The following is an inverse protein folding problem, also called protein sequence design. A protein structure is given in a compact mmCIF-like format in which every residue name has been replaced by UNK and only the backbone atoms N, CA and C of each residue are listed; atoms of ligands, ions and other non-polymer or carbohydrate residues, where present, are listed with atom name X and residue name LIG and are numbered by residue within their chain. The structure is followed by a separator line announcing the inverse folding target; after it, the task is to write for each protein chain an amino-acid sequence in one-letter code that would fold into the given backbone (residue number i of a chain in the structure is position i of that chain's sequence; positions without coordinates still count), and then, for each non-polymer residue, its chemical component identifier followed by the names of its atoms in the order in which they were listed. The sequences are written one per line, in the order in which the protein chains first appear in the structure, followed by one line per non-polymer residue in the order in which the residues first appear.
data_IF_865405672506
#
_entry.id   IF_865405672506
#
_cell.length_a   1.000
_cell.length_b   1.000
_cell.length_c   1.000
_cell.angle_alpha   90.00
_cell.angle_beta   90.00
_cell.angle_gamma   90.00
#
_symmetry.space_group_name_H-M   'P 1'
#
loop_
_entity.id
_entity.type
_entity.pdbx_description
1 polymer ?
#
# COMPACT_ATOMS: atom_id res chain seq x y z
N UNK A 1 -26.29 -1.47 54.91
CA UNK A 1 -26.44 -0.15 54.33
C UNK A 1 -26.37 0.01 53.28
N UNK A 2 -26.74 0.73 52.74
CA UNK A 2 -27.10 1.09 51.01
C UNK A 2 -26.41 1.89 50.58
N UNK A 3 -25.93 1.82 49.45
CA UNK A 3 -24.69 2.65 49.11
C UNK A 3 -24.85 2.50 47.13
N UNK A 4 -25.55 3.08 46.59
CA UNK A 4 -25.65 2.93 45.29
C UNK A 4 -25.55 4.65 45.03
N UNK A 5 -24.53 4.51 43.91
CA UNK A 5 -24.67 5.92 42.69
C UNK A 5 -23.35 5.32 41.65
N UNK A 6 -23.04 5.87 40.52
CA UNK A 6 -24.46 6.26 39.48
C UNK A 6 -23.68 6.20 38.31
N UNK A 7 -23.57 5.06 37.04
CA UNK A 7 -23.30 5.15 35.83
C UNK A 7 -24.01 6.13 34.92
N UNK A 8 -22.77 7.00 34.39
CA UNK A 8 -22.98 8.32 33.66
C UNK A 8 -23.27 7.78 32.33
N UNK A 9 -24.59 8.35 31.78
CA UNK A 9 -24.74 7.89 30.49
C UNK A 9 -24.59 8.56 29.21
N UNK A 10 -23.55 7.89 28.39
CA UNK A 10 -23.53 8.80 27.10
C UNK A 10 -24.84 9.05 26.00
N UNK A 11 -25.02 9.67 26.00
CA UNK A 11 -26.04 10.06 24.73
C UNK A 11 -25.23 10.60 23.36
N UNK A 12 -25.33 9.66 22.32
CA UNK A 12 -25.30 10.03 20.91
C UNK A 12 -25.98 11.36 20.55
N UNK A 13 -25.66 12.16 19.21
CA UNK A 13 -26.21 13.23 18.34
C UNK A 13 -27.10 12.33 17.64
N UNK A 14 -28.33 13.40 17.71
CA UNK A 14 -29.54 13.07 16.56
C UNK A 14 -29.21 12.46 14.72
N UNK A 15 -29.56 11.84 14.44
CA UNK A 15 -30.11 11.11 13.23
C UNK A 15 -31.07 12.08 12.85
N UNK A 16 -30.28 12.62 11.28
CA UNK A 16 -30.93 13.63 10.32
C UNK A 16 -32.12 13.12 9.57
N UNK A 17 -32.86 12.51 9.46
CA UNK A 17 -34.38 12.11 9.16
C UNK A 17 -34.21 12.48 7.60
N UNK A 18 -34.02 11.82 6.60
CA UNK A 18 -34.46 11.58 4.99
C UNK A 18 -35.63 10.80 4.98
N UNK A 19 -36.64 11.49 5.14
CA UNK A 19 -38.36 11.31 4.51
C UNK A 19 -38.32 11.38 3.82
N UNK A 20 -38.17 9.65 2.84
CA UNK A 20 -39.13 9.32 1.50
C UNK A 20 -40.64 9.67 1.51
N UNK A 21 -41.23 9.84 0.28
CA UNK A 21 -42.66 8.89 0.01
C UNK A 21 -43.79 10.16 0.27
N UNK A 22 -44.65 10.64 -0.67
CA UNK A 22 -46.30 10.41 -0.64
C UNK A 22 -46.51 11.63 -0.93
N UNK A 23 -46.81 11.97 -1.88
CA UNK A 23 -48.65 11.63 -2.38
C UNK A 23 -49.49 12.36 -2.18
N UNK A 24 -50.36 13.46 -2.82
CA UNK A 24 -51.29 13.91 -2.34
C UNK A 24 -52.07 14.00 -3.95
N UNK A 25 -52.97 13.53 -4.51
CA UNK A 25 -54.10 13.42 -5.88
C UNK A 25 -54.92 14.56 -5.06
N UNK A 26 -55.56 15.20 -5.35
CA UNK A 26 -57.04 16.25 -5.81
C UNK A 26 -57.13 17.15 -6.94
N UNK A 27 -58.03 17.61 -7.09
CA UNK A 27 -58.35 17.33 -8.61
C UNK A 27 -58.74 18.11 -9.17
N UNK A 28 -59.12 17.72 -10.15
CA UNK A 28 -59.87 19.10 -11.46
C UNK A 28 -60.89 19.65 -11.43
N UNK A 29 -60.23 21.09 -11.83
CA UNK A 29 -61.77 22.18 -11.71
C UNK A 29 -61.78 22.70 -13.29
N UNK A 30 -62.27 22.09 -13.60
CA UNK A 30 -62.93 22.77 -15.63
C UNK A 30 -63.33 24.14 -15.11
N UNK A 31 -62.94 24.92 -15.92
CA UNK A 31 -63.31 26.39 -16.28
C UNK A 31 -63.08 26.72 -17.98
N UNK A 32 -63.84 26.72 -18.69
CA UNK A 32 -64.33 27.15 -19.43
C UNK A 32 -64.05 28.64 -19.99
N UNK A 33 -62.97 29.19 -21.06
CA UNK A 33 -62.70 30.66 -21.34
C UNK A 33 -62.25 30.58 -22.38
N UNK A 34 -62.58 30.72 -23.62
CA UNK A 34 -61.95 31.33 -24.60
C UNK A 34 -61.20 32.34 -24.67
N UNK A 35 -60.05 32.76 -24.91
CA UNK A 35 -58.96 33.85 -25.33
C UNK A 35 -58.47 33.53 -26.01
N UNK A 36 -58.30 33.62 -28.20
CA UNK A 36 -57.75 33.76 -28.80
C UNK A 36 -56.18 35.13 -28.80
N UNK A 37 -55.16 34.41 -28.36
CA UNK A 37 -53.89 35.45 -28.76
C UNK A 37 -52.62 34.65 -28.98
N UNK A 38 -52.61 34.63 -30.02
CA UNK A 38 -50.94 34.85 -30.66
C UNK A 38 -50.06 33.64 -30.13
N UNK A 39 -49.76 33.42 -31.30
CA UNK A 39 -48.60 32.69 -31.02
C UNK A 39 -47.35 33.27 -31.45
N UNK A 40 -46.56 33.40 -29.83
CA UNK A 40 -45.62 33.71 -30.05
C UNK A 40 -44.23 32.22 -30.25
N UNK A 41 -43.67 32.39 -31.71
CA UNK A 41 -42.38 31.33 -31.50
C UNK A 41 -41.46 31.57 -30.80
N UNK A 42 -41.14 30.96 -29.50
CA UNK A 42 -40.03 30.81 -28.81
C UNK A 42 -39.44 29.39 -29.71
N UNK A 43 -38.70 30.02 -29.81
CA UNK A 43 -37.33 29.21 -30.15
C UNK A 43 -36.99 28.72 -28.91
N UNK A 44 -37.16 27.51 -28.79
CA UNK A 44 -36.84 26.90 -27.70
C UNK A 44 -35.05 26.60 -28.42
N UNK A 45 -34.47 26.62 -27.91
CA UNK A 45 -33.11 26.28 -28.22
C UNK A 45 -33.11 24.37 -27.40
N UNK A 46 -33.06 23.92 -28.03
CA UNK A 46 -32.88 22.30 -27.29
C UNK A 46 -31.21 22.33 -27.16
N UNK A 47 -30.80 23.19 -26.24
CA UNK A 47 -29.27 23.00 -25.78
C UNK A 47 -29.14 21.82 -25.84
N UNK A 48 -28.40 20.86 -26.26
CA UNK A 48 -28.18 19.23 -26.49
C UNK A 48 -26.96 19.32 -25.46
N UNK A 49 -27.37 19.08 -24.34
CA UNK A 49 -26.28 18.88 -23.18
C UNK A 49 -24.92 17.38 -23.55
N UNK A 50 -24.36 18.49 -24.58
CA UNK A 50 -22.54 17.53 -24.80
C UNK A 50 -22.66 16.95 -23.37
N UNK A 51 -22.83 15.54 -23.01
CA UNK A 51 -21.86 14.61 -22.16
C UNK A 51 -20.52 14.91 -22.72
N UNK A 52 -20.09 15.58 -21.66
CA UNK A 52 -18.34 15.70 -22.06
C UNK A 52 -18.13 14.80 -21.28
N UNK A 53 -17.56 13.43 -22.11
CA UNK A 53 -16.92 12.41 -21.21
C UNK A 53 -15.61 12.63 -20.78
N UNK A 54 -15.76 12.15 -19.27
CA UNK A 54 -14.79 12.71 -18.47
C UNK A 54 -13.19 12.59 -18.85
N UNK A 55 -12.93 13.81 -19.13
CA UNK A 55 -11.09 13.76 -19.77
C UNK A 55 -10.53 13.09 -18.81
N UNK A 56 -9.37 12.05 -19.70
CA UNK A 56 -8.77 10.91 -18.69
C UNK A 56 -7.57 11.73 -17.88
N UNK A 57 -7.89 11.47 -16.81
CA UNK A 57 -6.89 11.93 -15.85
C UNK A 57 -5.64 11.75 -16.52
N UNK A 58 -4.38 13.41 -16.86
CA UNK A 58 -3.26 12.91 -17.45
C UNK A 58 -2.51 11.78 -15.90
N UNK A 59 -1.80 10.35 -16.87
CA UNK A 59 -0.73 9.70 -15.99
C UNK A 59 -0.33 10.65 -14.96
N UNK A 60 -0.13 10.58 -13.83
CA UNK A 60 0.43 11.13 -13.10
C UNK A 60 1.76 10.65 -12.30
N UNK A 61 2.84 10.77 -11.71
CA UNK A 61 4.17 10.46 -11.19
C UNK A 61 3.95 10.21 -10.13
N UNK A 62 4.81 9.13 -9.12
CA UNK A 62 4.71 9.72 -8.05
C UNK A 62 5.71 10.78 -7.51
N UNK A 63 5.42 11.21 -6.08
CA UNK A 63 6.26 11.96 -5.65
C UNK A 63 7.93 11.86 -5.33
N UNK A 64 8.45 12.75 -5.55
CA UNK A 64 10.18 12.71 -5.32
C UNK A 64 10.53 11.27 -4.16
N UNK A 65 9.75 11.60 -3.03
CA UNK A 65 10.35 11.11 -1.53
C UNK A 65 9.74 9.47 -1.67
N UNK A 66 8.59 8.87 -2.53
CA UNK A 66 7.86 8.14 -2.94
C UNK A 66 9.03 7.17 -3.60
N UNK A 67 9.25 7.62 -5.14
CA UNK A 67 10.46 7.40 -5.75
C UNK A 67 11.95 7.23 -5.29
N UNK A 68 12.45 7.78 -4.10
CA UNK A 68 13.56 7.71 -3.65
C UNK A 68 13.44 6.29 -2.41
N UNK A 69 12.25 6.33 -1.65
CA UNK A 69 12.17 5.49 -0.38
C UNK A 69 12.22 4.28 -1.45
N UNK A 70 11.43 3.45 -2.57
CA UNK A 70 11.17 3.03 -3.39
C UNK A 70 12.46 2.03 -3.37
N UNK A 71 13.51 2.88 -4.77
CA UNK A 71 14.63 2.41 -4.93
C UNK A 71 15.40 2.32 -4.07
N UNK A 72 15.62 2.64 -3.39
CA UNK A 72 16.60 2.48 -1.76
C UNK A 72 16.09 1.61 -0.87
N UNK A 73 14.99 0.57 -0.73
CA UNK A 73 14.48 -0.03 -0.35
C UNK A 73 14.89 -1.15 -1.63
N UNK A 74 14.32 -1.03 -2.40
CA UNK A 74 14.78 -1.87 -3.63
C UNK A 74 16.47 -2.42 -4.07
N UNK A 75 17.21 -1.36 -3.82
CA UNK A 75 18.62 -1.53 -3.58
C UNK A 75 19.22 -2.46 -2.67
N UNK A 76 18.65 -2.22 -0.95
CA UNK A 76 18.74 -2.71 -0.40
C UNK A 76 18.36 -4.26 -0.28
N UNK A 77 17.39 -4.80 -1.03
CA UNK A 77 16.64 -5.86 -0.93
C UNK A 77 17.49 -6.45 -1.98
N UNK A 78 17.29 -6.50 -2.89
CA UNK A 78 18.53 -6.65 -4.13
C UNK A 78 19.65 -6.94 -3.52
N UNK A 79 20.71 -5.99 -2.34
CA UNK A 79 21.95 -6.74 -1.83
C UNK A 79 21.57 -7.38 -0.94
N UNK A 80 21.03 -7.45 -0.26
CA UNK A 80 20.43 -8.25 1.10
C UNK A 80 20.34 -10.01 0.25
N UNK A 81 19.37 -10.05 -0.71
CA UNK A 81 19.74 -11.38 -1.20
C UNK A 81 20.88 -12.13 -1.89
N UNK A 82 21.81 -11.78 -2.45
CA UNK A 82 23.33 -12.18 -2.74
C UNK A 82 24.34 -12.15 -1.38
N UNK A 83 23.93 -11.14 -0.24
CA UNK A 83 24.72 -11.50 1.30
C UNK A 83 23.96 -11.86 1.88
N UNK A 84 23.07 -12.97 1.68
CA UNK A 84 22.37 -13.51 2.39
C UNK A 84 23.04 -15.52 2.12
N UNK A 85 22.94 -15.52 1.09
CA UNK A 85 23.76 -16.38 -0.03
C UNK A 85 25.12 -16.98 0.30
N UNK A 86 25.80 -15.76 0.33
CA UNK A 86 27.25 -15.60 0.56
C UNK A 86 27.59 -15.67 2.05
N UNK A 87 27.10 -15.24 3.39
CA UNK A 87 27.35 -15.24 4.43
C UNK A 87 26.94 -16.81 5.08
N UNK A 88 25.66 -18.16 4.44
CA UNK A 88 25.69 -18.85 4.69
C UNK A 88 26.49 -20.44 4.53
N UNK A 89 27.50 -19.93 3.06
CA UNK A 89 28.39 -20.45 3.29
C UNK A 89 29.51 -20.40 3.42
N UNK A 90 29.82 -19.09 3.90
CA UNK A 90 31.39 -19.17 4.92
C UNK A 90 31.52 -20.47 6.28
N UNK A 91 33.07 -20.20 6.21
CA UNK A 91 33.09 -21.25 7.25
C UNK A 91 33.24 -20.21 8.59
N UNK A 92 33.09 -21.08 9.99
CA UNK A 92 33.30 -19.95 10.58
C UNK A 92 34.26 -19.34 11.34
N UNK A 93 34.17 -17.71 11.22
CA UNK A 93 34.94 -17.25 11.19
C UNK A 93 34.60 -15.56 11.69
N UNK A 94 35.42 -14.84 11.42
CA UNK A 94 35.31 -13.43 11.73
C UNK A 94 34.18 -12.53 10.78
N UNK A 95 34.62 -13.31 9.49
CA UNK A 95 34.16 -12.42 8.15
C UNK A 95 33.02 -12.86 8.25
N UNK A 96 32.43 -13.98 8.45
CA UNK A 96 30.84 -15.04 8.71
C UNK A 96 30.55 -13.90 9.35
N UNK A 97 30.78 -13.81 10.88
CA UNK A 97 29.69 -13.40 11.82
C UNK A 97 29.63 -11.56 11.55
N UNK A 98 30.99 -10.75 11.06
CA UNK A 98 30.74 -9.46 9.75
C UNK A 98 29.84 -9.53 8.87
N UNK A 99 29.69 -10.68 8.46
CA UNK A 99 28.82 -10.52 7.13
C UNK A 99 27.04 -10.87 7.66
N UNK A 100 27.02 -11.58 9.32
CA UNK A 100 26.24 -11.80 9.79
C UNK A 100 25.73 -10.21 10.14
N UNK A 101 26.51 -9.72 11.16
CA UNK A 101 25.97 -8.38 11.63
C UNK A 101 25.60 -7.29 10.35
N UNK A 102 26.12 -7.46 9.41
CA UNK A 102 26.02 -6.36 8.41
C UNK A 102 24.28 -7.02 7.90
N UNK A 103 23.94 -7.69 7.41
CA UNK A 103 22.81 -8.22 6.86
C UNK A 103 21.66 -8.06 8.00
N UNK A 104 22.04 -8.11 9.12
CA UNK A 104 21.16 -7.66 10.69
C UNK A 104 21.16 -6.24 10.34
N UNK A 105 21.62 -5.57 10.08
CA UNK A 105 21.96 -3.75 10.31
C UNK A 105 21.05 -3.46 8.78
N UNK A 106 21.31 -4.14 8.02
CA UNK A 106 20.84 -3.77 6.54
C UNK A 106 19.33 -4.52 6.92
N UNK A 107 18.72 -5.37 7.33
CA UNK A 107 17.61 -6.16 7.93
C UNK A 107 16.53 -4.75 8.23
N UNK A 108 17.13 -4.45 9.56
CA UNK A 108 16.68 -2.96 10.62
C UNK A 108 16.30 -1.87 9.48
N UNK A 109 17.50 -1.72 9.14
CA UNK A 109 17.21 -0.42 7.85
C UNK A 109 15.86 -0.24 7.22
N UNK A 110 16.02 -2.17 5.80
CA UNK A 110 14.90 -1.91 5.14
C UNK A 110 13.74 -1.88 6.38
N UNK A 111 13.57 -2.29 7.17
CA UNK A 111 12.15 -2.25 8.27
C UNK A 111 11.77 -0.81 8.19
N UNK A 112 12.62 0.28 9.13
CA UNK A 112 12.88 1.77 9.08
C UNK A 112 12.42 2.06 8.35
N UNK A 113 13.02 2.15 6.77
CA UNK A 113 12.78 3.10 5.30
C UNK A 113 11.37 2.46 4.99
N UNK A 114 10.63 0.86 5.17
CA UNK A 114 9.45 0.89 4.73
C UNK A 114 8.27 1.06 6.34
N UNK A 115 8.69 1.46 7.05
CA UNK A 115 7.75 2.26 7.74
C UNK A 115 7.55 3.93 7.39
N UNK A 116 8.44 4.60 6.93
CA UNK A 116 8.72 5.73 5.98
C UNK A 116 8.26 5.32 5.23
N UNK A 117 8.10 4.81 4.26
CA UNK A 117 7.44 4.22 2.73
C UNK A 117 6.01 4.35 3.41
N UNK A 118 5.40 3.44 4.18
CA UNK A 118 3.98 3.43 4.36
C UNK A 118 3.26 4.79 5.08
N UNK A 119 4.09 5.41 5.41
CA UNK A 119 4.10 6.55 6.08
C UNK A 119 3.68 7.58 5.16
N UNK A 120 4.61 7.60 4.16
CA UNK A 120 4.44 8.43 3.23
C UNK A 120 3.18 8.02 2.07
N UNK A 121 3.19 6.78 2.14
CA UNK A 121 2.01 6.10 1.54
C UNK A 121 0.45 7.04 1.73
N UNK A 122 0.61 6.77 2.97
CA UNK A 122 -0.84 7.53 3.77
C UNK A 122 -0.92 9.16 3.30
N UNK A 123 0.04 10.04 3.53
CA UNK A 123 0.17 11.19 3.78
C UNK A 123 0.22 11.65 2.02
N UNK A 124 0.34 10.90 1.23
CA UNK A 124 0.60 11.21 -0.16
C UNK A 124 0.44 10.00 -1.05
N UNK A 125 -0.82 9.98 -1.19
CA UNK A 125 -1.70 8.59 -2.12
C UNK A 125 -1.20 8.58 -3.12
N UNK A 126 -1.08 7.57 -3.59
CA UNK A 126 -0.45 7.12 -5.02
C UNK A 126 -1.11 7.48 -6.17
N UNK A 127 -0.43 7.61 -7.47
CA UNK A 127 -1.04 7.86 -8.46
C UNK A 127 -2.85 7.03 -8.81
N UNK A 128 -3.42 7.16 -9.39
CA UNK A 128 -4.72 6.39 -9.76
C UNK A 128 -3.79 5.31 -10.86
N UNK A 129 -4.34 4.03 -10.63
CA UNK A 129 -4.09 2.85 -11.54
C UNK A 129 -4.80 3.53 -13.06
N UNK A 130 -3.40 2.78 -14.21
CA UNK A 130 -4.33 3.06 -15.52
C UNK A 130 -5.58 2.41 -16.18
N UNK A 131 -6.61 3.35 -16.94
CA UNK A 131 -7.52 3.35 -16.75
C UNK A 131 -8.13 1.95 -17.61
N UNK A 132 -7.66 1.70 -18.13
CA UNK A 132 -7.17 0.74 -19.64
C UNK A 132 -7.20 -0.73 -18.71
N UNK A 133 -6.60 -0.78 -17.44
CA UNK A 133 -5.97 -1.80 -16.78
C UNK A 133 -7.10 -2.84 -16.47
N UNK A 134 -7.06 -4.48 -16.64
CA UNK A 134 -8.00 -5.87 -16.44
C UNK A 134 -8.30 -5.61 -15.32
N UNK A 135 -9.76 -6.28 -14.61
CA UNK A 135 -9.56 -6.52 -13.32
C UNK A 135 -8.43 -7.12 -12.79
N UNK A 136 -8.39 -8.31 -13.31
CA UNK A 136 -7.39 -9.31 -12.99
C UNK A 136 -6.10 -8.19 -12.74
N UNK A 137 -5.58 -7.70 -13.34
CA UNK A 137 -4.23 -7.06 -13.47
C UNK A 137 -4.31 -5.83 -12.25
N UNK A 138 -5.17 -5.28 -11.95
CA UNK A 138 -5.46 -4.23 -10.82
C UNK A 138 -5.29 -5.31 -9.88
N UNK A 139 -6.41 -6.55 -9.75
CA UNK A 139 -6.03 -7.48 -8.51
C UNK A 139 -4.66 -8.22 -8.38
N UNK A 140 -4.14 -8.53 -9.01
CA UNK A 140 -2.91 -8.80 -9.25
C UNK A 140 -1.86 -7.72 -8.55
N UNK A 141 -1.77 -6.59 -8.75
CA UNK A 141 -1.06 -5.40 -8.44
C UNK A 141 -1.27 -4.98 -7.15
N UNK A 142 -2.49 -4.99 -6.75
CA UNK A 142 -2.67 -4.67 -5.72
C UNK A 142 -2.47 -5.82 -4.15
N UNK A 143 -2.16 -7.07 -4.42
CA UNK A 143 -2.18 -8.41 -3.72
C UNK A 143 -0.35 -8.67 -3.96
N UNK A 144 0.33 -8.17 -5.18
CA UNK A 144 1.55 -8.27 -5.31
C UNK A 144 2.36 -7.14 -4.19
N UNK A 145 1.27 -5.77 -4.58
CA UNK A 145 1.96 -4.88 -3.22
C UNK A 145 1.73 -5.14 -2.06
N UNK A 146 0.27 -5.62 -1.33
CA UNK A 146 0.20 -6.06 -0.32
C UNK A 146 1.07 -6.85 0.30
N UNK A 147 1.36 -8.02 -0.52
CA UNK A 147 2.27 -8.89 0.06
C UNK A 147 4.01 -8.37 -0.06
N UNK A 148 3.78 -7.50 -1.00
CA UNK A 148 5.53 -7.31 -0.85
C UNK A 148 5.51 -6.19 0.82
N UNK A 149 4.55 -5.32 1.11
CA UNK A 149 4.71 -5.00 2.05
C UNK A 149 4.73 -5.53 3.35
N UNK A 150 3.94 -6.63 3.47
CA UNK A 150 3.44 -7.52 4.60
C UNK A 150 5.04 -8.16 4.80
N UNK A 151 5.42 -8.54 3.57
CA UNK A 151 6.75 -9.56 3.43
C UNK A 151 8.07 -8.40 3.91
N UNK A 152 8.16 -7.21 3.21
CA UNK A 152 9.14 -6.21 3.90
C UNK A 152 8.98 -5.66 5.49
N UNK A 153 8.05 -6.25 6.32
CA UNK A 153 7.76 -5.75 7.51
C UNK A 153 8.18 -7.23 8.53
N UNK A 154 7.62 -8.60 7.54
CA UNK A 154 7.79 -9.54 8.74
C UNK A 154 9.11 -10.67 8.29
N UNK A 155 9.73 -10.21 7.05
CA UNK A 155 11.35 -11.11 7.12
C UNK A 155 12.45 -9.86 7.97
N UNK A 156 12.45 -8.36 8.13
CA UNK A 156 13.51 -7.93 9.36
C UNK A 156 12.82 -8.56 10.86
N UNK A 157 11.41 -8.68 10.89
CA UNK A 157 11.28 -8.95 12.22
C UNK A 157 11.32 -10.25 12.44
N UNK A 158 10.95 -11.57 11.65
CA UNK A 158 11.21 -12.74 12.17
C UNK A 158 12.81 -12.80 12.27
N UNK A 159 13.86 -11.99 11.56
CA UNK A 159 15.46 -12.13 11.75
C UNK A 159 15.58 -11.56 13.24
N UNK A 160 15.27 -10.49 13.00
CA UNK A 160 15.11 -9.67 14.68
C UNK A 160 15.24 -10.91 15.77
N UNK A 161 13.89 -11.43 15.78
CA UNK A 161 13.14 -12.72 17.08
C UNK A 161 14.03 -13.38 16.99
N UNK A 162 14.36 -14.06 15.83
CA UNK A 162 15.19 -15.19 15.49
C UNK A 162 17.02 -15.19 16.11
N UNK A 163 17.19 -13.92 16.34
CA UNK A 163 18.65 -13.30 16.90
C UNK A 163 18.36 -13.59 18.19
N UNK A 164 17.37 -12.74 19.05
CA UNK A 164 16.92 -12.94 20.19
C UNK A 164 17.10 -14.41 20.98
N UNK A 165 16.17 -15.10 20.21
CA UNK A 165 15.86 -16.43 20.66
C UNK A 165 17.53 -17.08 20.15
N UNK A 166 17.93 -16.83 19.51
CA UNK A 166 19.77 -17.71 19.72
C UNK A 166 20.28 -16.98 21.14
N UNK A 167 20.16 -15.81 21.55
CA UNK A 167 21.04 -15.02 22.44
C UNK A 167 22.31 -14.33 21.50
N UNK A 168 21.73 -13.94 20.34
CA UNK A 168 22.50 -12.86 19.70
C UNK A 168 22.05 -11.85 19.61
N UNK A 169 22.28 -10.46 20.33
CA UNK A 169 21.74 -8.94 20.22
C UNK A 169 21.77 -8.93 18.93
N UNK A 170 20.87 -8.08 18.27
CA UNK A 170 20.53 -6.85 16.86
C UNK A 170 21.85 -5.54 17.19
N UNK A 171 22.95 -5.93 16.74
CA UNK A 171 23.74 -4.72 16.52
C UNK A 171 23.50 -4.07 15.32
N UNK A 172 23.14 -2.69 15.14
CA UNK A 172 22.41 -1.85 13.93
C UNK A 172 24.24 -0.93 13.58
N UNK A 173 24.78 -1.61 12.83
CA UNK A 173 26.11 -1.12 12.79
C UNK A 173 27.42 -0.82 13.63
N UNK A 174 27.27 -1.67 14.41
CA UNK A 174 28.14 -1.22 15.50
C UNK A 174 27.87 -0.12 16.54
N UNK A 175 26.80 0.68 16.17
CA UNK A 175 26.27 2.02 16.44
C UNK A 175 25.76 1.55 17.77
N UNK A 176 24.57 0.76 17.86
CA UNK A 176 23.87 0.73 19.09
C UNK A 176 23.19 -0.57 19.27
N UNK A 177 22.92 -1.01 20.16
CA UNK A 177 22.42 -2.39 20.12
C UNK A 177 20.74 -2.42 20.52
N UNK A 178 19.73 -3.01 19.74
CA UNK A 178 18.44 -3.28 19.50
C UNK A 178 18.07 -3.63 21.25
N UNK A 179 17.01 -3.95 21.84
CA UNK A 179 16.33 -5.03 22.97
C UNK A 179 16.21 -6.51 22.52
N UNK A 180 16.07 -7.41 22.80
CA UNK A 180 15.58 -8.58 22.62
C UNK A 180 14.29 -8.66 22.48
N UNK A 181 14.02 -9.31 21.53
CA UNK A 181 12.13 -8.72 21.40
C UNK A 181 11.71 -10.45 21.97
N UNK A 182 12.41 -11.79 22.41
CA UNK A 182 11.99 -12.98 23.06
C UNK A 182 13.03 -13.24 23.52
N UNK A 183 12.80 -14.12 24.84
CA UNK A 183 13.78 -14.45 25.65
C UNK A 183 14.85 -15.65 24.55
N UNK A 184 15.87 -15.64 25.15
CA UNK A 184 16.89 -17.36 24.24
C UNK A 184 15.88 -18.51 24.66
N UNK A 185 15.33 -19.31 23.49
CA UNK A 185 14.70 -20.25 23.09
C UNK A 185 15.85 -21.34 22.19
N UNK A 186 16.26 -22.24 22.39
CA UNK A 186 17.31 -22.71 21.14
C UNK A 186 15.62 -23.67 20.09
N UNK A 187 14.68 -23.68 20.80
CA UNK A 187 13.75 -24.53 19.72
C UNK A 187 12.73 -23.39 19.49
N UNK A 188 12.94 -22.49 20.03
CA UNK A 188 11.92 -21.23 19.08
C UNK A 188 13.29 -20.49 17.89
N UNK A 189 14.18 -20.88 18.36
CA UNK A 189 15.35 -20.36 16.69
C UNK A 189 15.44 -21.06 16.17
N UNK A 190 15.04 -22.19 16.02
CA UNK A 190 15.33 -23.95 14.90
C UNK A 190 13.76 -23.19 13.83
N UNK A 191 12.51 -22.58 14.53
CA UNK A 191 11.70 -22.38 14.04
C UNK A 191 11.28 -21.06 13.65
N UNK A 192 12.03 -19.88 13.91
CA UNK A 192 12.32 -18.71 13.90
C UNK A 192 13.21 -18.79 12.20
N UNK A 193 14.38 -19.60 12.43
CA UNK A 193 15.34 -19.68 11.24
C UNK A 193 14.26 -20.09 9.92
N UNK A 194 13.88 -21.18 10.22
CA UNK A 194 12.72 -22.31 9.32
C UNK A 194 11.69 -21.01 8.48
N UNK A 195 10.58 -20.09 9.76
CA UNK A 195 10.22 -19.42 9.13
C UNK A 195 10.52 -18.08 8.37
N UNK A 196 11.93 -17.95 8.74
CA UNK A 196 12.54 -15.97 8.25
C UNK A 196 13.37 -17.00 6.82
N UNK A 197 13.52 -17.86 6.62
CA UNK A 197 14.24 -19.14 5.27
C UNK A 197 12.79 -18.79 4.41
N UNK A 198 11.72 -19.55 4.64
CA UNK A 198 10.45 -19.43 4.11
C UNK A 198 10.20 -18.16 3.31
N UNK A 199 9.52 -16.72 4.27
CA UNK A 199 9.39 -15.76 4.31
C UNK A 199 10.35 -15.40 3.41
N UNK A 200 11.88 -15.89 3.03
CA UNK A 200 12.67 -15.14 1.91
C UNK A 200 12.42 -15.70 0.82
N UNK A 201 12.47 -16.98 0.60
CA UNK A 201 11.59 -17.63 -0.72
C UNK A 201 10.42 -16.84 -1.39
N UNK A 202 9.34 -16.69 -0.27
CA UNK A 202 8.21 -16.14 -0.50
C UNK A 202 8.43 -14.47 -1.04
N UNK A 203 9.43 -13.86 -0.69
CA UNK A 203 9.58 -12.49 -0.91
C UNK A 203 10.43 -12.10 -2.14
N UNK A 204 11.22 -13.65 -2.49
CA UNK A 204 11.97 -13.37 -3.68
C UNK A 204 11.02 -13.68 -4.96
N UNK A 205 10.08 -14.60 -4.68
CA UNK A 205 8.85 -14.90 -5.64
C UNK A 205 8.41 -13.82 -5.98
N UNK A 206 7.43 -13.01 -4.87
CA UNK A 206 6.51 -11.96 -4.90
C UNK A 206 7.78 -10.34 -6.08
N UNK A 207 9.26 -10.62 -5.36
CA UNK A 207 9.91 -9.54 -5.84
C UNK A 207 10.12 -9.74 -7.48
N UNK A 208 10.05 -11.19 -7.88
CA UNK A 208 9.90 -11.52 -9.42
C UNK A 208 9.07 -11.18 -10.53
N UNK A 209 7.85 -11.53 -9.31
CA UNK A 209 6.57 -11.32 -9.59
C UNK A 209 6.49 -9.39 -10.44
N UNK A 210 6.83 -8.67 -9.14
CA UNK A 210 6.90 -7.05 -9.15
C UNK A 210 7.29 -6.53 -10.47
N UNK A 211 9.05 -6.98 -10.25
CA UNK A 211 9.44 -6.76 -11.43
C UNK A 211 9.23 -7.01 -12.83
N UNK A 212 8.54 -8.42 -12.77
CA UNK A 212 8.07 -9.42 -13.95
C UNK A 212 6.91 -8.31 -14.68
N UNK A 213 6.05 -8.07 -13.67
CA UNK A 213 4.99 -7.42 -13.99
C UNK A 213 4.84 -6.12 -14.49
N UNK A 214 6.16 -5.00 -13.71
CA UNK A 214 6.75 -3.51 -14.02
C UNK A 214 7.51 -3.84 -15.90
N UNK A 215 8.04 -5.28 -15.93
CA UNK A 215 8.50 -4.67 -17.30
C UNK A 215 7.45 -5.69 -18.47
N UNK A 216 6.53 -6.55 -18.31
CA UNK A 216 5.14 -6.51 -18.97
C UNK A 216 4.50 -5.34 -18.99
N UNK A 217 4.49 -4.07 -17.99
CA UNK A 217 3.74 -3.01 -18.61
C UNK A 217 4.33 -2.45 -19.11
N UNK A 218 5.65 -2.17 -19.11
CA UNK A 218 6.55 -0.89 -19.48
C UNK A 218 6.76 -1.53 -21.10
N UNK A 219 7.27 -2.85 -21.38
CA UNK A 219 7.30 -3.47 -22.55
C UNK A 219 6.42 -3.48 -23.74
N UNK A 220 5.36 -4.51 -23.44
CA UNK A 220 4.81 -5.16 -24.11
C UNK A 220 2.94 -4.24 -23.78
N UNK A 221 2.83 -3.81 -22.45
CA UNK A 221 1.43 -3.09 -22.53
C UNK A 221 1.80 -1.45 -23.11
N UNK A 222 3.27 -1.02 -23.01
CA UNK A 222 3.98 0.01 -22.90
C UNK A 222 2.87 0.90 -22.47
N UNK A 223 2.52 1.04 -21.33
CA UNK A 223 1.68 2.55 -20.38
C UNK A 223 3.09 2.23 -19.93
N UNK A 224 2.55 3.30 -18.61
CA UNK A 224 2.98 4.30 -17.59
C UNK A 224 3.34 4.03 -16.37
N UNK A 225 3.27 2.39 -16.14
CA UNK A 225 3.41 1.75 -14.95
C UNK A 225 4.93 2.48 -14.11
N UNK A 226 5.55 1.51 -14.72
CA UNK A 226 7.25 1.70 -14.68
C UNK A 226 7.36 3.08 -14.15
N UNK A 227 7.46 4.05 -15.61
CA UNK A 227 8.26 5.34 -15.81
C UNK A 227 6.93 6.44 -14.98
N UNK A 228 6.20 6.03 -14.01
CA UNK A 228 5.54 7.15 -13.09
C UNK A 228 6.20 6.57 -11.37
N UNK A 229 7.33 5.61 -11.59
CA UNK A 229 7.69 5.49 -10.44
C UNK A 229 9.49 5.61 -10.84
N UNK A 230 10.02 6.35 -11.87
CA UNK A 230 11.28 6.10 -12.19
C UNK A 230 11.97 8.17 -12.12
N UNK A 231 12.71 8.60 -11.26
CA UNK A 231 12.71 9.81 -11.12
C UNK A 231 12.67 10.68 -12.42
N UNK A 232 13.92 10.04 -13.03
CA UNK A 232 13.88 11.19 -14.58
C UNK A 232 13.35 10.97 -16.02
N UNK A 233 12.61 9.68 -15.35
CA UNK A 233 11.84 9.60 -17.06
C UNK A 233 10.33 10.38 -17.15
N UNK A 234 10.58 10.70 -19.08
CA UNK A 234 9.14 11.06 -19.23
C UNK A 234 8.09 10.49 -19.14
N UNK A 235 6.87 10.33 -18.84
CA UNK A 235 5.49 9.69 -19.09
C UNK A 235 5.49 10.19 -20.70
N UNK A 236 4.63 8.63 -21.17
CA UNK A 236 4.50 8.43 -22.54
C UNK A 236 3.07 8.83 -22.66
#
# INVERSE_FOLDING_TARGET
MTGSRRRSAWKPPAESRWRACGQSLRPASISSRSARSRRTSTRSTCRCASKRRPVAEPARKFSVPAQLLHWLIAALILFQVPLAWYMIDLPVSPDKLASYALHKSLGITILGLSCCRLAWRWLSPPPPLPANMRPVERALAQLTHGGLYLLSFAMPLSGWMNSSAANFPVSVFRLFTLPDLVAPDPQLHERLELLHRLLSYGLLALLLLHVGAALYHHVLRRDNVLLAMLPFARLR
#
